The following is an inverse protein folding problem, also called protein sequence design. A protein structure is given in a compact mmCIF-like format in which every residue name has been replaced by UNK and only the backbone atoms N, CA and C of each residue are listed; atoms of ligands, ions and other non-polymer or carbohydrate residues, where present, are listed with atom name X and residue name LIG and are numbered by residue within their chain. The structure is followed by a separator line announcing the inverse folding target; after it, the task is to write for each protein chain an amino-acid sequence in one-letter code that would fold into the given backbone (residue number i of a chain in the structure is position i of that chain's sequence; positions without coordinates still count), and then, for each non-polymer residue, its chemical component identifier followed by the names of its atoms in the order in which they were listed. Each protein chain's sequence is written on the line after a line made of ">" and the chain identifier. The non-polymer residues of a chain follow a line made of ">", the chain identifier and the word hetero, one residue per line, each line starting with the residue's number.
data_IF_740893061259
#
_entry.id   IF_740893061259
#
_cell.length_a   1.000
_cell.length_b   1.000
_cell.length_c   1.000
_cell.angle_alpha   90.00
_cell.angle_beta   90.00
_cell.angle_gamma   90.00
#
_symmetry.space_group_name_H-M   'P 1'
#
loop_
_entity.id
_entity.type
_entity.pdbx_description
1 polymer ?
#
# COMPACT_ATOMS: atom_id res chain seq x y z
N UNK A 1 1.02 -9.75 20.14
CA UNK A 1 -0.29 -10.55 19.77
C UNK A 1 -0.40 -10.06 18.78
N UNK A 2 -0.68 -10.37 17.07
CA UNK A 2 -0.87 -10.33 15.91
C UNK A 2 -2.14 -10.41 15.56
N UNK A 3 -2.69 -8.96 15.27
CA UNK A 3 -4.11 -8.93 14.80
C UNK A 3 -4.08 -8.65 13.53
N UNK A 4 -4.65 -9.56 12.93
CA UNK A 4 -4.62 -9.56 11.54
C UNK A 4 -6.20 -9.80 10.73
N UNK A 5 -6.60 -8.02 10.44
CA UNK A 5 -7.68 -8.37 9.40
C UNK A 5 -8.08 -8.65 8.38
N UNK A 6 -9.05 -9.60 8.49
CA UNK A 6 -9.26 -10.47 7.07
C UNK A 6 -10.21 -9.85 6.31
N UNK A 7 -9.76 -9.06 5.47
CA UNK A 7 -10.56 -9.12 4.20
C UNK A 7 -12.07 -9.78 4.00
N UNK A 8 -13.18 -9.37 4.10
CA UNK A 8 -14.20 -10.73 3.63
C UNK A 8 -14.23 -9.67 2.32
N UNK A 9 -13.95 -9.43 1.38
CA UNK A 9 -14.38 -8.80 0.13
C UNK A 9 -14.34 -10.32 -1.14
N UNK A 10 -14.98 -11.26 -0.43
CA UNK A 10 -15.16 -12.07 -1.23
C UNK A 10 -16.38 -12.38 -0.96
N UNK A 11 -17.60 -12.02 -1.41
CA UNK A 11 -18.36 -12.32 -1.84
C UNK A 11 -19.01 -14.17 -2.28
N UNK A 12 -18.79 -14.98 -1.49
CA UNK A 12 -18.63 -16.68 -1.88
C UNK A 12 -17.78 -17.49 -1.88
N UNK A 13 -16.55 -16.62 -0.90
CA UNK A 13 -15.62 -17.86 -0.25
C UNK A 13 -15.72 -17.79 1.02
N UNK A 14 -16.12 -18.42 1.76
CA UNK A 14 -16.43 -19.05 2.88
C UNK A 14 -15.04 -19.29 3.71
N UNK A 15 -14.25 -18.27 5.09
CA UNK A 15 -13.42 -18.58 5.38
C UNK A 15 -13.20 -19.71 5.81
N UNK A 16 -12.13 -21.19 5.19
CA UNK A 16 -12.18 -22.69 5.24
C UNK A 16 -11.61 -22.72 7.18
N UNK A 17 -12.16 -23.83 7.34
CA UNK A 17 -11.81 -24.49 8.53
C UNK A 17 -10.52 -24.56 8.60
N UNK A 18 -10.02 -25.09 8.00
CA UNK A 18 -8.28 -25.33 7.82
C UNK A 18 -7.43 -23.91 8.16
N UNK A 19 -8.08 -22.67 6.96
CA UNK A 19 -7.50 -21.66 7.11
C UNK A 19 -7.69 -20.97 8.84
N UNK A 20 -9.04 -21.33 9.40
CA UNK A 20 -8.84 -20.98 10.71
C UNK A 20 -8.22 -21.48 11.96
N UNK A 21 -8.40 -22.94 11.87
CA UNK A 21 -6.84 -23.87 12.43
C UNK A 21 -5.88 -23.10 12.19
N UNK A 22 -5.16 -23.13 11.12
CA UNK A 22 -3.85 -22.35 10.99
C UNK A 22 -3.72 -20.81 11.99
N UNK A 23 -4.83 -19.75 11.62
CA UNK A 23 -4.30 -18.70 12.16
C UNK A 23 -4.95 -18.96 14.00
N UNK A 24 -5.15 -19.96 14.76
CA UNK A 24 -5.40 -20.28 15.86
C UNK A 24 -4.11 -20.59 16.46
N UNK A 25 -3.90 -21.47 15.41
CA UNK A 25 -2.16 -22.27 15.40
C UNK A 25 -1.38 -21.56 15.63
N UNK A 26 -1.06 -20.40 15.12
CA UNK A 26 -0.48 -19.08 15.13
C UNK A 26 -0.81 -17.87 16.22
N UNK A 27 -1.42 -17.99 16.98
CA UNK A 27 -2.07 -17.23 17.66
C UNK A 27 -2.49 -15.81 16.88
N UNK A 28 -3.17 -15.90 16.01
CA UNK A 28 -3.55 -14.82 14.94
C UNK A 28 -5.25 -14.59 15.06
N UNK A 29 -5.18 -13.70 15.97
CA UNK A 29 -6.64 -12.85 16.13
C UNK A 29 -7.29 -12.03 14.73
N UNK A 30 -8.11 -12.42 14.10
CA UNK A 30 -9.17 -12.04 13.23
C UNK A 30 -10.19 -11.72 13.32
N UNK A 31 -10.71 -10.73 12.37
CA UNK A 31 -11.78 -9.91 12.73
C UNK A 31 -12.52 -10.00 11.16
N UNK A 32 -13.89 -10.17 10.88
CA UNK A 32 -14.57 -10.27 9.42
C UNK A 32 -14.83 -8.26 9.34
N UNK A 33 -14.56 -7.94 8.25
CA UNK A 33 -15.23 -6.87 7.93
C UNK A 33 -16.37 -7.06 7.49
N UNK A 34 -17.67 -6.14 7.35
CA UNK A 34 -18.95 -6.21 6.25
C UNK A 34 -18.28 -5.73 5.40
N UNK A 35 -19.39 -6.35 4.41
CA UNK A 35 -19.07 -5.90 2.70
C UNK A 35 -19.14 -4.50 3.01
N UNK A 36 -18.43 -3.88 1.98
CA UNK A 36 -18.88 -2.66 1.80
C UNK A 36 -18.28 -1.37 3.01
N UNK A 37 -17.40 -1.68 3.82
CA UNK A 37 -17.57 -1.42 5.11
C UNK A 37 -15.60 -1.01 5.15
N UNK A 38 -14.63 -1.56 4.56
CA UNK A 38 -13.36 -1.70 3.81
C UNK A 38 -12.56 -0.67 4.33
N UNK A 39 -13.42 0.82 3.48
CA UNK A 39 -12.61 1.92 3.68
C UNK A 39 -13.47 3.02 4.80
N UNK A 40 -14.32 1.67 5.95
CA UNK A 40 -14.13 2.78 7.21
C UNK A 40 -13.48 1.64 8.47
N UNK A 41 -13.41 0.27 8.02
CA UNK A 41 -12.89 -0.24 9.01
C UNK A 41 -11.37 -1.04 9.20
N UNK A 42 -11.29 -0.95 7.63
CA UNK A 42 -9.67 -1.51 7.66
C UNK A 42 -8.45 0.00 7.64
N UNK A 43 -7.33 -0.31 8.75
CA UNK A 43 -6.69 0.58 8.68
C UNK A 43 -6.17 0.78 7.35
N UNK A 44 -5.55 -0.28 6.82
CA UNK A 44 -4.99 0.17 5.74
C UNK A 44 -5.57 0.50 4.35
N UNK A 45 -7.01 0.42 4.48
CA UNK A 45 -7.40 1.27 3.41
C UNK A 45 -7.85 2.88 3.64
N UNK A 46 -8.01 2.88 5.08
CA UNK A 46 -8.15 4.48 5.39
C UNK A 46 -6.76 4.97 5.21
N UNK A 47 -5.65 4.98 5.79
CA UNK A 47 -4.99 5.63 5.48
C UNK A 47 -3.63 5.23 5.22
N UNK A 48 -2.81 3.63 5.33
CA UNK A 48 -1.58 3.18 4.53
C UNK A 48 -1.75 3.35 3.20
N UNK A 49 -2.57 2.74 2.42
CA UNK A 49 -3.00 2.57 0.99
C UNK A 49 -2.38 4.19 0.39
N UNK A 50 -3.40 4.91 1.02
CA UNK A 50 -3.19 6.71 0.68
C UNK A 50 -1.81 6.80 0.65
N UNK A 51 -1.15 6.96 1.79
CA UNK A 51 0.25 7.67 2.14
C UNK A 51 1.29 6.68 0.71
N UNK A 52 1.26 5.15 0.99
CA UNK A 52 1.95 4.43 0.10
C UNK A 52 1.59 5.00 -1.38
N UNK A 53 0.30 4.88 -1.85
CA UNK A 53 -0.03 5.21 -3.42
C UNK A 53 0.86 7.10 -3.42
N UNK A 54 0.59 7.73 -2.48
CA UNK A 54 1.20 9.12 -3.16
C UNK A 54 2.53 9.09 -2.87
N UNK A 55 3.09 8.04 -2.16
CA UNK A 55 4.68 7.78 -2.54
C UNK A 55 5.18 7.70 -3.80
N UNK A 56 5.20 6.40 -4.00
CA UNK A 56 5.32 5.38 -5.58
C UNK A 56 4.96 6.89 -6.62
N UNK A 57 3.70 7.14 -6.67
CA UNK A 57 3.15 8.59 -7.68
C UNK A 57 4.21 9.44 -7.49
N UNK A 58 4.97 9.95 -6.58
CA UNK A 58 5.88 11.02 -6.30
C UNK A 58 7.38 10.59 -7.35
N UNK A 59 7.26 9.64 -6.59
CA UNK A 59 8.56 8.77 -7.36
C UNK A 59 8.20 8.16 -8.94
N UNK A 60 7.24 7.87 -9.23
CA UNK A 60 6.96 8.08 -10.74
C UNK A 60 6.92 9.56 -11.20
N UNK A 61 6.44 10.27 -11.16
CA UNK A 61 6.20 11.54 -11.42
C UNK A 61 7.64 12.26 -11.63
N UNK A 62 8.09 12.52 -10.71
CA UNK A 62 9.62 12.98 -10.46
C UNK A 62 10.46 12.32 -11.62
N UNK A 63 10.50 10.85 -11.25
CA UNK A 63 11.11 9.96 -12.44
C UNK A 63 11.05 10.52 -13.69
N UNK A 64 9.45 10.36 -14.30
CA UNK A 64 9.15 10.41 -15.33
C UNK A 64 9.58 12.32 -16.00
N UNK A 65 9.28 13.71 -14.92
CA UNK A 65 9.64 14.44 -15.25
C UNK A 65 11.34 14.40 -15.67
N UNK A 66 12.29 14.26 -14.87
CA UNK A 66 13.44 13.89 -15.46
C UNK A 66 14.01 13.35 -16.51
N UNK A 67 12.97 12.13 -17.10
CA UNK A 67 13.70 11.85 -18.19
C UNK A 67 12.63 12.87 -19.32
N UNK A 68 12.04 13.35 -19.15
CA UNK A 68 11.50 14.41 -20.20
C UNK A 68 12.11 16.04 -20.56
N UNK A 69 12.91 16.01 -19.35
CA UNK A 69 13.98 17.17 -19.17
C UNK A 69 15.34 17.02 -20.02
N UNK A 70 15.62 15.64 -19.84
CA UNK A 70 16.68 14.87 -20.17
C UNK A 70 16.84 15.04 -21.75
N UNK A 71 15.55 14.29 -22.31
CA UNK A 71 15.32 14.43 -24.04
C UNK A 71 15.27 15.84 -24.27
N UNK A 72 14.22 16.43 -23.59
CA UNK A 72 14.29 17.41 -24.21
C UNK A 72 15.15 18.59 -23.77
N UNK A 73 16.43 18.48 -23.17
CA UNK A 73 17.72 19.03 -23.22
C UNK A 73 18.78 18.39 -24.40
N UNK A 74 18.32 17.60 -25.01
CA UNK A 74 19.33 17.11 -25.98
C UNK A 74 18.63 16.56 -27.36
N UNK A 75 17.06 17.47 -27.91
CA UNK A 75 16.25 17.65 -28.94
C UNK A 75 16.02 18.30 -29.00
N UNK A 76 15.15 19.01 -29.91
CA UNK A 76 14.79 20.26 -30.58
C UNK A 76 13.32 19.96 -30.74
N UNK A 77 12.68 19.25 -31.21
CA UNK A 77 11.30 18.87 -30.97
C UNK A 77 10.91 17.78 -30.07
N UNK A 78 9.79 18.35 -29.64
CA UNK A 78 9.29 18.09 -28.22
C UNK A 78 8.29 16.40 -28.80
N UNK A 79 8.04 16.43 -30.40
CA UNK A 79 7.39 15.50 -30.80
C UNK A 79 8.18 14.06 -30.57
N UNK A 80 9.66 14.58 -30.26
CA UNK A 80 10.12 13.52 -30.57
C UNK A 80 10.90 13.05 -29.03
N UNK A 81 10.07 13.05 -28.04
CA UNK A 81 10.07 13.04 -26.61
C UNK A 81 9.24 11.56 -26.53
N UNK A 82 9.98 10.81 -26.41
CA UNK A 82 9.35 9.26 -25.85
C UNK A 82 9.99 8.85 -24.87
N UNK A 83 9.42 8.78 -23.51
CA UNK A 83 9.60 8.02 -22.55
C UNK A 83 9.24 6.60 -22.72
N UNK A 84 10.41 5.59 -22.30
CA UNK A 84 10.05 3.81 -22.12
C UNK A 84 9.27 3.86 -20.78
N UNK A 85 8.01 3.73 -20.94
CA UNK A 85 7.38 3.19 -19.99
C UNK A 85 7.13 1.28 -20.04
N UNK A 86 7.66 0.68 -21.19
CA UNK A 86 7.61 -0.60 -21.07
C UNK A 86 7.60 -1.39 -19.57
N UNK A 87 7.24 -2.72 -19.46
CA UNK A 87 7.32 -3.67 -18.16
C UNK A 87 8.49 -3.73 -17.95
N UNK A 88 9.85 -4.06 -18.86
CA UNK A 88 11.22 -4.51 -19.14
C UNK A 88 11.79 -2.91 -18.08
N UNK A 89 11.68 -2.16 -18.15
CA UNK A 89 11.70 -0.68 -17.79
C UNK A 89 11.04 -0.49 -16.42
N UNK A 90 9.75 -0.51 -16.24
CA UNK A 90 9.12 -0.30 -14.98
C UNK A 90 9.50 -0.95 -14.07
N UNK A 91 9.35 -2.43 -14.15
CA UNK A 91 9.50 -3.58 -13.46
C UNK A 91 10.44 -3.25 -11.73
N UNK A 92 11.53 -2.79 -12.19
CA UNK A 92 12.94 -2.94 -11.49
C UNK A 92 12.43 -1.73 -11.10
N UNK A 93 12.22 -0.35 -11.66
CA UNK A 93 12.22 1.21 -11.56
C UNK A 93 11.06 0.64 -10.22
N UNK A 94 10.09 0.20 -10.07
CA UNK A 94 9.10 -0.18 -9.42
C UNK A 94 9.40 -0.74 -8.22
N UNK A 95 10.13 -1.93 -8.18
CA UNK A 95 11.11 -2.66 -7.15
C UNK A 95 11.96 -1.50 -6.47
N UNK A 96 12.43 -1.04 -7.16
CA UNK A 96 13.22 0.40 -6.40
C UNK A 96 12.46 1.30 -5.51
N UNK A 97 11.25 1.17 -5.63
CA UNK A 97 10.12 2.67 -4.78
C UNK A 97 9.40 1.80 -4.23
N UNK A 98 9.67 0.76 -3.85
CA UNK A 98 8.60 -0.40 -3.62
C UNK A 98 10.45 -0.62 -1.83
N UNK A 99 11.15 -0.60 -2.07
CA UNK A 99 12.19 -0.37 -1.09
C UNK A 99 12.24 0.65 -0.56
N UNK A 100 12.02 1.68 -1.01
CA UNK A 100 12.19 3.37 -0.64
C UNK A 100 11.19 3.34 0.21
N UNK A 101 9.74 2.48 -0.06
CA UNK A 101 8.65 3.42 0.32
C UNK A 101 8.48 2.52 1.80
N UNK A 102 9.20 1.25 1.64
CA UNK A 102 9.30 0.51 3.11
C UNK A 102 10.59 1.59 4.55
N UNK A 103 11.34 1.93 3.56
CA UNK A 103 11.96 2.82 4.38
C UNK A 103 11.51 4.01 4.90
N UNK A 104 10.66 4.50 3.89
CA UNK A 104 9.91 5.80 4.34
C UNK A 104 8.54 5.29 4.93
N UNK A 105 7.89 4.10 5.26
CA UNK A 105 7.09 3.89 5.77
C UNK A 105 7.11 3.63 7.50
N UNK A 106 8.90 2.89 7.51
CA UNK A 106 9.49 2.70 8.69
C UNK A 106 10.04 3.93 9.81
N UNK A 107 10.06 5.13 8.96
CA UNK A 107 10.22 6.21 9.36
C UNK A 107 9.24 6.97 10.13
N UNK A 108 8.01 5.94 9.62
CA UNK A 108 6.94 7.05 9.63
C UNK A 108 5.59 5.84 10.76
N UNK A 109 5.96 5.51 11.76
CA UNK A 109 5.05 4.37 12.68
C UNK A 109 3.51 5.12 12.35
N UNK A 110 3.44 6.50 12.55
CA UNK A 110 2.18 7.12 13.03
C UNK A 110 1.08 6.95 11.87
N UNK A 111 1.68 6.92 10.79
CA UNK A 111 0.78 6.48 9.59
C UNK A 111 -0.17 5.48 9.90
N UNK A 112 0.78 3.96 10.17
CA UNK A 112 0.02 3.17 10.61
C UNK A 112 -1.16 3.06 11.70
N UNK A 113 -0.54 3.65 12.72
CA UNK A 113 -1.07 4.06 14.28
C UNK A 113 -2.40 4.62 13.51
N UNK A 114 -2.05 5.83 12.75
CA UNK A 114 -3.31 6.81 12.73
C UNK A 114 -4.62 5.93 11.83
N UNK A 115 -4.27 4.64 11.29
CA UNK A 115 -5.31 3.86 10.27
C UNK A 115 -5.66 3.13 11.50
N UNK A 116 -4.90 2.71 12.87
CA UNK A 116 -5.81 1.72 13.22
C UNK A 116 -6.29 2.75 14.32
N UNK A 117 -6.12 4.17 14.36
CA UNK A 117 -7.41 5.39 15.53
C UNK A 117 -8.80 5.57 14.46
N UNK A 118 -8.25 5.50 13.67
CA UNK A 118 -9.32 5.77 12.78
C UNK A 118 -9.96 4.64 12.24
N UNK A 119 -9.89 3.22 12.44
CA UNK A 119 -10.66 2.56 12.48
C UNK A 119 -11.14 1.92 13.92
N UNK A 120 -11.07 2.31 14.57
CA UNK A 120 -11.37 2.27 16.03
C UNK A 120 -11.24 1.12 17.05
N UNK A 121 -9.79 0.81 16.39
CA UNK A 121 -9.21 -0.31 16.89
C UNK A 121 -8.19 0.21 18.36
N UNK A 122 -7.54 1.31 18.31
CA UNK A 122 -6.29 1.89 18.52
C UNK A 122 -6.44 1.58 20.61
N UNK A 123 -7.58 1.70 21.28
CA UNK A 123 -7.98 1.61 22.31
C UNK A 123 -8.32 -0.10 22.91
N UNK A 124 -8.10 -1.25 21.91
CA UNK A 124 -8.25 -2.36 21.85
C UNK A 124 -6.96 -2.86 22.33
N UNK A 125 -5.69 -2.14 21.64
CA UNK A 125 -4.12 -2.41 21.29
C UNK A 125 -3.52 -2.05 22.28
N UNK A 126 -3.78 -1.31 23.12
CA UNK A 126 -3.36 0.34 23.78
C UNK A 126 -1.96 1.33 23.14
N UNK A 127 -2.50 1.14 22.38
CA UNK A 127 -2.06 2.47 21.41
C UNK A 127 -2.14 4.05 21.36
N UNK A 128 -3.24 4.24 22.62
CA UNK A 128 -3.03 5.76 22.94
C UNK A 128 -2.02 6.46 22.99
#
# INVERSE_FOLDING_TARGET
>A
MNITLLNQKITGQTITEEFTAKLSANRVIYVTIPPNCTDLLQPMDLNVNKSAKSFLKNEFESWYAAQVCDQLSGSADINEVKVDLSLNRMKPLGAKWLTKLYDYMKTKPEIVIYGFREAGISSVLGLD
#
